data_IF_756124612103
#
_entry.id   IF_756124612103
#
_cell.length_a   1.000
_cell.length_b   1.000
_cell.length_c   1.000
_cell.angle_alpha   90.00
_cell.angle_beta   90.00
_cell.angle_gamma   90.00
#
_symmetry.space_group_name_H-M   'P 1'
#
loop_
_entity.id
_entity.type
_entity.pdbx_description
1 polymer ?
#
# COMPACT_ATOMS: atom_id res chain seq x y z
N UNK A 1 4.52 -14.65 7.53
CA UNK A 1 3.50 -14.30 6.64
C UNK A 1 2.57 -13.24 7.26
N UNK A 2 3.21 -12.00 6.92
CA UNK A 2 2.25 -10.78 7.30
C UNK A 2 0.75 -11.03 6.91
N UNK A 3 -0.29 -10.38 7.78
CA UNK A 3 -1.51 -10.09 6.92
C UNK A 3 -1.37 -9.38 6.02
N UNK A 4 -0.58 -7.94 5.76
CA UNK A 4 -0.98 -7.45 4.32
C UNK A 4 -0.32 -8.36 3.50
N UNK A 5 0.54 -9.05 3.42
CA UNK A 5 1.59 -9.80 2.63
C UNK A 5 0.37 -10.72 2.11
N UNK A 6 -0.22 -11.14 2.92
CA UNK A 6 -1.31 -12.08 2.79
C UNK A 6 -2.67 -11.24 1.57
N UNK A 7 -2.93 -10.54 1.96
CA UNK A 7 -3.60 -9.65 1.53
C UNK A 7 -3.64 -9.21 -0.01
N UNK A 8 -2.46 -8.59 -0.08
CA UNK A 8 -1.53 -8.45 -1.30
C UNK A 8 -1.64 -9.55 -2.51
N UNK A 9 -0.87 -10.71 -1.66
CA UNK A 9 -1.08 -11.97 -2.76
C UNK A 9 -2.21 -12.70 -3.04
N UNK A 10 -3.73 -12.46 -2.20
CA UNK A 10 -4.58 -13.06 -2.43
C UNK A 10 -5.23 -11.86 -3.46
N UNK A 11 -4.91 -10.58 -3.85
CA UNK A 11 -5.53 -9.31 -4.49
C UNK A 11 -5.09 -9.67 -5.75
N UNK A 12 -3.49 -10.25 -5.64
CA UNK A 12 -3.10 -10.06 -6.83
C UNK A 12 -3.74 -11.49 -8.07
N UNK A 13 -3.54 -12.78 -7.06
CA UNK A 13 -4.45 -13.73 -7.38
C UNK A 13 -5.28 -13.75 -8.20
N UNK A 14 -6.65 -12.93 -7.08
CA UNK A 14 -7.89 -12.54 -7.51
C UNK A 14 -7.92 -12.12 -9.06
N UNK A 15 -7.14 -10.81 -9.32
CA UNK A 15 -7.18 -10.12 -10.07
C UNK A 15 -6.96 -11.35 -11.76
N UNK A 16 -5.66 -11.38 -11.51
CA UNK A 16 -4.88 -12.51 -12.72
C UNK A 16 -6.77 -14.12 -12.80
N UNK A 17 -7.13 -14.36 -11.80
CA UNK A 17 -7.93 -15.14 -11.82
C UNK A 17 -8.94 -14.42 -12.44
N UNK A 18 -9.78 -13.67 -12.90
CA UNK A 18 -10.80 -12.93 -13.30
C UNK A 18 -10.19 -12.89 -14.99
N UNK A 19 -9.07 -12.19 -14.92
CA UNK A 19 -8.51 -11.34 -15.85
C UNK A 19 -8.42 -12.83 -17.68
N UNK A 20 -7.87 -13.96 -16.30
CA UNK A 20 -7.73 -15.35 -17.19
C UNK A 20 -9.14 -16.24 -17.18
N UNK A 21 -10.14 -15.79 -16.53
CA UNK A 21 -11.49 -16.12 -16.83
C UNK A 21 -11.59 -17.56 -16.36
N UNK A 22 -10.51 -17.61 -15.30
CA UNK A 22 -10.02 -19.12 -14.19
C UNK A 22 -11.37 -19.73 -13.59
N UNK A 23 -11.95 -19.05 -12.71
CA UNK A 23 -12.94 -19.27 -11.83
C UNK A 23 -14.70 -18.73 -12.30
N UNK A 24 -15.20 -19.33 -11.23
CA UNK A 24 -16.80 -18.17 -11.97
C UNK A 24 -17.43 -17.84 -10.95
N UNK A 25 -18.63 -17.21 -11.37
CA UNK A 25 -18.60 -15.95 -10.22
C UNK A 25 -18.50 -15.99 -8.92
N UNK A 26 -19.38 -16.88 -8.74
CA UNK A 26 -19.37 -17.61 -7.26
C UNK A 26 -18.08 -18.08 -6.07
N UNK A 27 -17.18 -18.27 -7.18
CA UNK A 27 -16.01 -18.69 -6.54
C UNK A 27 -15.35 -17.28 -6.56
N UNK A 28 -15.25 -16.13 -7.31
CA UNK A 28 -14.81 -15.06 -7.26
C UNK A 28 -15.19 -14.16 -6.01
N UNK A 29 -16.52 -14.51 -5.79
CA UNK A 29 -16.98 -13.95 -4.48
C UNK A 29 -16.85 -14.35 -3.59
N UNK A 30 -16.28 -15.56 -3.46
CA UNK A 30 -15.89 -16.47 -2.02
C UNK A 30 -14.30 -15.77 -1.75
N UNK A 31 -13.73 -16.16 -2.92
CA UNK A 31 -12.32 -15.47 -2.90
C UNK A 31 -11.74 -14.15 -2.10
N UNK A 32 -12.72 -12.87 -3.25
CA UNK A 32 -13.19 -11.85 -2.57
C UNK A 32 -13.41 -11.30 -1.43
N UNK A 33 -14.16 -12.49 -1.12
CA UNK A 33 -14.81 -12.02 0.54
C UNK A 33 -13.73 -12.64 1.59
N UNK A 34 -12.47 -13.62 1.30
CA UNK A 34 -11.38 -13.52 2.10
C UNK A 34 -10.38 -12.08 2.20
N UNK A 35 -10.55 -11.70 1.13
CA UNK A 35 -9.89 -10.55 1.19
C UNK A 35 -9.99 -9.27 1.88
N UNK A 36 -11.71 -9.01 1.68
CA UNK A 36 -12.41 -8.41 2.24
C UNK A 36 -12.22 -8.10 3.85
N UNK A 37 -12.48 -9.82 4.43
CA UNK A 37 -11.77 -9.64 5.90
C UNK A 37 -10.53 -9.52 5.95
N UNK A 38 -9.81 -9.63 5.23
CA UNK A 38 -8.28 -9.69 5.62
C UNK A 38 -8.23 -7.64 5.68
N UNK A 39 -8.60 -6.92 5.08
CA UNK A 39 -8.36 -5.34 4.97
C UNK A 39 -9.34 -4.79 5.90
N UNK A 40 -10.74 -6.05 5.68
CA UNK A 40 -11.64 -4.73 6.44
C UNK A 40 -12.30 -4.00 5.69
N UNK A 41 -12.75 -4.33 4.52
CA UNK A 41 -13.58 -3.18 3.45
C UNK A 41 -14.75 -3.56 3.70
N UNK A 42 -15.75 -2.59 4.19
CA UNK A 42 -16.88 -2.60 4.23
C UNK A 42 -17.81 -2.71 3.77
N UNK A 43 -17.78 -1.88 2.10
CA UNK A 43 -18.15 -2.03 0.95
C UNK A 43 -18.20 -3.14 0.46
N UNK A 44 -16.69 -3.74 0.37
CA UNK A 44 -17.06 -5.19 -0.50
C UNK A 44 -17.68 -6.05 0.46
N UNK A 45 -17.26 -5.73 1.42
CA UNK A 45 -18.00 -7.01 2.50
C UNK A 45 -19.71 -6.75 2.15
N UNK A 46 -20.09 -6.00 2.28
CA UNK A 46 -21.55 -5.45 2.20
C UNK A 46 -21.78 -6.46 0.90
N UNK A 47 -21.27 -6.20 -0.24
CA UNK A 47 -21.64 -6.17 -1.80
C UNK A 47 -21.61 -7.62 -1.51
N UNK A 48 -20.53 -8.53 -1.32
CA UNK A 48 -20.46 -9.68 -1.53
C UNK A 48 -21.44 -10.62 -0.53
N UNK A 49 -21.85 -9.91 0.45
CA UNK A 49 -22.76 -10.85 1.81
C UNK A 49 -23.95 -10.41 0.90
N UNK A 50 -24.78 -9.52 -0.08
CA UNK A 50 -25.84 -9.60 -1.06
C UNK A 50 -25.68 -10.86 -2.25
N UNK A 51 -24.20 -10.34 -2.20
CA UNK A 51 -23.98 -11.63 -3.45
C UNK A 51 -24.35 -13.45 -3.02
N UNK A 52 -23.57 -13.18 -2.12
CA UNK A 52 -23.67 -14.90 -1.51
C UNK A 52 -25.17 -15.38 -0.46
N UNK A 53 -25.80 -14.33 -0.28
CA UNK A 53 -27.00 -14.35 0.57
C UNK A 53 -28.61 -13.84 -0.39
N UNK A 54 -28.41 -13.05 -1.02
CA UNK A 54 -29.34 -13.03 -2.33
C UNK A 54 -29.31 -11.34 -1.61
N UNK A 55 -30.28 -10.66 -2.24
CA UNK A 55 -30.72 -9.19 -2.32
C UNK A 55 -31.93 -8.93 -1.11
N UNK A 56 -32.11 -8.07 -0.51
CA UNK A 56 -33.40 -7.76 0.54
C UNK A 56 -34.51 -7.04 -0.64
N UNK A 57 -35.56 -7.02 -0.29
CA UNK A 57 -36.26 -6.20 -0.71
C UNK A 57 -37.01 -4.63 -0.26
N UNK A 58 -35.95 -4.44 0.77
CA UNK A 58 -36.87 -3.61 1.66
C UNK A 58 -35.98 -1.98 1.28
N UNK A 59 -35.81 -1.78 -0.05
CA UNK A 59 -34.93 -1.24 -0.23
C UNK A 59 -33.61 -0.71 -0.48
N UNK A 60 -33.03 -1.15 0.75
CA UNK A 60 -31.77 -1.24 1.59
C UNK A 60 -30.29 -1.55 0.56
N UNK A 61 -30.70 -2.25 -0.49
CA UNK A 61 -29.61 -2.99 -1.19
C UNK A 61 -29.60 -1.86 -2.46
N UNK A 62 -30.84 -0.93 -3.11
CA UNK A 62 -30.34 -0.15 -3.87
C UNK A 62 -29.50 0.47 -4.67
N UNK A 63 -28.47 0.86 -3.99
CA UNK A 63 -27.19 1.20 -4.99
C UNK A 63 -26.52 -0.02 -5.66
N UNK A 64 -26.36 -1.41 -4.87
CA UNK A 64 -25.80 -2.58 -5.00
C UNK A 64 -26.26 -3.58 -5.87
N UNK A 65 -28.04 -3.12 -6.17
CA UNK A 65 -28.57 -3.81 -7.07
C UNK A 65 -28.02 -3.32 -8.35
N UNK A 66 -27.88 -1.85 -8.27
CA UNK A 66 -27.40 -1.19 -9.99
C UNK A 66 -26.13 -1.27 -10.27
N UNK A 67 -25.44 -1.68 -8.86
CA UNK A 67 -23.51 -2.10 -9.29
C UNK A 67 -23.44 -3.19 -9.99
N UNK A 68 -24.52 -4.32 -9.42
CA UNK A 68 -24.38 -5.90 -10.09
C UNK A 68 -25.42 -5.97 -11.14
N UNK A 69 -25.53 -4.66 -11.94
CA UNK A 69 -26.79 -5.03 -12.94
C UNK A 69 -27.85 -5.88 -12.74
N UNK A 70 -28.27 -5.93 -11.63
CA UNK A 70 -29.17 -6.34 -11.25
C UNK A 70 -31.28 -6.14 -11.69
N UNK A 71 -31.23 -5.02 -11.86
CA UNK A 71 -32.38 -4.46 -12.69
C UNK A 71 -33.05 -5.22 -14.11
N UNK A 72 -34.32 -5.13 -13.79
CA UNK A 72 -35.07 -5.48 -14.85
C UNK A 72 -35.71 -4.40 -15.67
N UNK A 73 -36.20 -4.84 -17.55
CA UNK A 73 -36.77 -3.63 -18.05
C UNK A 73 -38.15 -3.25 -17.17
N UNK A 74 -38.55 -4.21 -16.46
CA UNK A 74 -39.55 -3.71 -15.62
C UNK A 74 -39.27 -2.52 -14.58
N UNK A 75 -39.95 -1.63 -14.33
CA UNK A 75 -39.83 -0.63 -13.33
C UNK A 75 -39.86 -1.32 -11.46
N UNK A 76 -39.05 -1.17 -10.81
CA UNK A 76 -39.02 -1.83 -9.52
C UNK A 76 -39.25 -3.48 -9.33
N UNK A 77 -38.23 -4.23 -10.63
CA UNK A 77 -38.16 -5.40 -10.37
C UNK A 77 -36.76 -5.68 -10.91
N UNK A 78 -36.19 -7.15 -10.01
CA UNK A 78 -35.25 -6.99 -9.79
C UNK A 78 -34.39 -8.29 -9.90
N UNK A 79 -33.26 -9.25 -10.01
CA UNK A 79 -32.96 -10.23 -9.59
C UNK A 79 -32.70 -10.50 -8.12
N UNK A 80 -33.32 -10.62 -7.31
CA UNK A 80 -32.85 -10.95 -5.99
C UNK A 80 -31.59 -12.24 -5.53
N UNK A 81 -31.63 -12.93 -6.39
CA UNK A 81 -31.25 -14.52 -5.84
C UNK A 81 -29.81 -14.59 -5.84
N UNK A 82 -29.16 -14.99 -5.26
CA UNK A 82 -27.74 -15.14 -5.00
C UNK A 82 -27.02 -15.75 -5.92
N UNK A 83 -25.34 -15.32 -6.18
CA UNK A 83 -24.62 -15.43 -7.35
C UNK A 83 -24.85 -16.77 -7.74
N UNK A 84 -24.84 -17.84 -7.02
CA UNK A 84 -24.47 -19.17 -7.10
C UNK A 84 -25.84 -20.15 -7.70
N UNK A 85 -27.04 -19.22 -7.08
CA UNK A 85 -28.11 -19.46 -7.76
C UNK A 85 -28.67 -19.25 -8.92
N UNK A 86 -27.69 -17.85 -9.70
CA UNK A 86 -28.01 -16.85 -10.63
C UNK A 86 -27.24 -18.13 -11.73
N UNK A 87 -26.34 -18.54 -11.34
CA UNK A 87 -24.82 -19.20 -11.97
C UNK A 87 -25.56 -20.78 -12.47
N UNK A 88 -26.53 -21.29 -11.20
CA UNK A 88 -27.32 -22.57 -11.71
C UNK A 88 -28.34 -22.07 -12.67
N UNK A 89 -29.13 -21.98 -12.56
CA UNK A 89 -30.41 -21.01 -13.14
C UNK A 89 -29.67 -20.63 -14.86
N UNK A 90 -28.46 -20.11 -14.92
CA UNK A 90 -27.80 -19.50 -16.08
C UNK A 90 -27.11 -21.12 -16.87
N UNK A 91 -26.56 -22.22 -16.29
CA UNK A 91 -26.01 -23.76 -16.28
C UNK A 91 -27.47 -24.15 -16.58
N UNK A 92 -28.72 -24.43 -16.01
CA UNK A 92 -30.12 -24.89 -16.63
C UNK A 92 -30.28 -24.18 -17.75
N UNK A 93 -30.30 -23.44 -17.95
CA UNK A 93 -30.84 -22.85 -19.20
C UNK A 93 -30.27 -22.86 -20.59
N UNK A 94 -28.86 -22.50 -20.04
CA UNK A 94 -27.60 -23.33 -21.21
C UNK A 94 -27.92 -25.12 -21.56
N UNK A 95 -28.51 -25.93 -20.72
CA UNK A 95 -28.76 -26.92 -20.59
C UNK A 95 -29.88 -27.13 -21.65
N UNK A 96 -30.86 -26.38 -21.47
CA UNK A 96 -32.37 -26.33 -22.01
C UNK A 96 -32.33 -26.38 -23.50
N UNK A 97 -30.86 -24.95 -23.54
CA UNK A 97 -31.17 -24.11 -25.29
C UNK A 97 -30.10 -25.56 -26.27
N UNK A 98 -29.72 -26.56 -25.10
CA UNK A 98 -28.69 -27.45 -25.78
C UNK A 98 -29.27 -28.29 -26.18
N UNK A 99 -30.59 -28.73 -25.19
CA UNK A 99 -31.24 -30.13 -25.72
C UNK A 99 -31.90 -29.77 -26.66
N UNK A 100 -32.33 -28.46 -26.90
CA UNK A 100 -33.35 -27.92 -28.02
C UNK A 100 -32.58 -28.26 -28.81
N UNK A 101 -31.68 -27.57 -29.26
CA UNK A 101 -30.64 -27.61 -31.02
C UNK A 101 -30.89 -28.53 -31.88
N UNK A 102 -31.39 -29.78 -31.39
CA UNK A 102 -31.33 -30.66 -32.06
C UNK A 102 -32.37 -30.74 -33.51
N UNK A 103 -33.81 -29.95 -33.34
CA UNK A 103 -34.63 -29.61 -33.80
C UNK A 103 -35.68 -31.15 -33.67
N UNK A 104 -37.28 -30.64 -33.57
CA UNK A 104 -38.28 -31.47 -33.26
C UNK A 104 -38.30 -31.77 -34.49
N UNK A 105 -38.76 -33.13 -35.07
CA UNK A 105 -39.04 -33.64 -36.46
C UNK A 105 -40.67 -33.65 -36.03
N UNK A 106 -41.29 -32.56 -36.31
CA UNK A 106 -42.72 -32.11 -36.21
C UNK A 106 -43.26 -32.93 -37.19
N UNK A 107 -44.50 -33.27 -38.06
CA UNK A 107 -45.25 -33.62 -38.52
C UNK A 107 -46.55 -33.79 -38.49
N UNK A 108 -47.47 -33.37 -39.31
CA UNK A 108 -49.35 -33.51 -39.34
C UNK A 108 -49.52 -32.32 -39.01
N UNK A 109 -50.89 -32.40 -38.55
CA UNK A 109 -51.63 -30.67 -38.74
C UNK A 109 -51.22 -29.66 -38.15
N UNK A 110 -50.59 -30.42 -37.19
CA UNK A 110 -50.11 -29.71 -35.59
C UNK A 110 -48.67 -29.31 -36.05
N UNK A 111 -47.95 -29.64 -36.92
CA UNK A 111 -46.42 -28.98 -37.28
C UNK A 111 -45.95 -27.91 -37.24
N UNK A 112 -46.62 -26.92 -37.84
CA UNK A 112 -46.92 -25.82 -37.32
C UNK A 112 -46.63 -24.71 -36.38
N UNK A 113 -47.80 -25.30 -35.37
CA UNK A 113 -47.86 -24.99 -34.00
C UNK A 113 -46.80 -25.56 -32.95
N UNK A 114 -46.36 -26.86 -32.86
CA UNK A 114 -45.35 -27.53 -32.09
C UNK A 114 -44.00 -26.76 -32.77
N UNK A 115 -43.35 -26.47 -33.67
CA UNK A 115 -41.88 -25.82 -34.68
C UNK A 115 -42.63 -24.85 -33.76
N UNK A 116 -43.82 -23.97 -33.85
CA UNK A 116 -43.65 -22.51 -33.08
C UNK A 116 -43.60 -22.61 -31.47
N UNK A 117 -44.14 -23.54 -31.03
CA UNK A 117 -43.56 -23.65 -29.42
C UNK A 117 -42.48 -23.79 -28.95
N UNK A 118 -41.63 -24.68 -29.84
CA UNK A 118 -40.70 -25.12 -29.69
C UNK A 118 -39.26 -23.74 -30.16
N UNK A 119 -39.79 -23.08 -31.00
CA UNK A 119 -38.52 -22.09 -31.00
C UNK A 119 -38.91 -20.77 -30.14
N UNK A 120 -40.08 -20.97 -29.45
CA UNK A 120 -40.40 -19.59 -28.66
C UNK A 120 -39.99 -20.35 -27.45
N UNK A 121 -39.77 -21.34 -27.49
CA UNK A 121 -39.32 -21.86 -25.71
C UNK A 121 -37.65 -22.05 -25.66
N UNK A 122 -36.82 -22.29 -26.98
CA UNK A 122 -35.45 -21.88 -27.28
C UNK A 122 -35.09 -20.43 -27.18
N UNK A 123 -36.08 -19.46 -27.53
CA UNK A 123 -35.59 -17.93 -27.62
C UNK A 123 -35.60 -17.37 -26.60
N UNK A 124 -36.85 -17.95 -25.66
CA UNK A 124 -36.97 -17.74 -23.75
C UNK A 124 -35.86 -18.40 -22.99
N UNK A 125 -35.36 -19.49 -23.33
CA UNK A 125 -34.51 -19.85 -22.43
C UNK A 125 -33.22 -19.06 -23.19
N UNK A 126 -32.82 -18.86 -24.45
CA UNK A 126 -31.54 -18.28 -24.84
C UNK A 126 -31.37 -16.32 -24.21
N UNK A 127 -32.54 -16.35 -24.38
CA UNK A 127 -32.58 -14.47 -23.23
C UNK A 127 -32.55 -14.55 -22.37
N UNK A 128 -33.11 -15.86 -21.25
CA UNK A 128 -32.83 -15.82 -19.92
C UNK A 128 -31.38 -16.11 -19.85
N UNK A 129 -30.51 -16.99 -20.05
CA UNK A 129 -28.89 -17.15 -20.17
C UNK A 129 -28.68 -16.25 -20.55
N UNK A 130 -28.91 -15.04 -21.51
CA UNK A 130 -28.07 -14.14 -21.77
C UNK A 130 -28.27 -13.04 -20.92
N UNK A 131 -29.64 -12.97 -19.98
CA UNK A 131 -29.39 -11.74 -18.87
C UNK A 131 -28.98 -12.69 -17.41
N UNK A 132 -28.79 -13.83 -17.48
CA UNK A 132 -27.90 -14.20 -15.94
C UNK A 132 -26.35 -13.90 -16.70
N UNK A 133 -26.10 -14.47 -17.63
CA UNK A 133 -24.34 -14.19 -17.83
C UNK A 133 -24.13 -12.87 -17.89
N UNK A 134 -25.41 -11.51 -17.95
CA UNK A 134 -24.42 -10.12 -17.80
C UNK A 134 -25.01 -9.84 -16.60
N UNK A 135 -25.60 -10.46 -15.98
CA UNK A 135 -25.53 -10.18 -14.14
C UNK A 135 -24.22 -11.18 -13.47
N UNK A 136 -23.55 -12.14 -13.95
CA UNK A 136 -22.69 -12.84 -13.66
C UNK A 136 -21.59 -12.24 -14.13
N UNK A 137 -21.78 -11.35 -15.23
CA UNK A 137 -20.06 -10.21 -15.55
C UNK A 137 -20.25 -9.14 -14.80
N UNK A 138 -21.52 -8.35 -14.71
CA UNK A 138 -20.94 -7.16 -14.06
C UNK A 138 -21.03 -7.37 -12.40
N UNK A 139 -21.34 -8.59 -12.02
CA UNK A 139 -20.68 -8.90 -10.33
C UNK A 139 -19.25 -9.18 -11.08
N UNK A 140 -18.83 -9.92 -11.23
CA UNK A 140 -17.29 -10.00 -12.01
C UNK A 140 -16.55 -8.91 -11.85
N UNK A 141 -16.97 -7.37 -12.55
CA UNK A 141 -16.63 -6.29 -13.18
C UNK A 141 -16.81 -5.61 -12.03
N UNK A 142 -17.59 -5.75 -11.05
CA UNK A 142 -17.76 -4.76 -9.77
C UNK A 142 -16.85 -4.91 -9.06
N UNK A 143 -16.66 -6.13 -8.28
CA UNK A 143 -15.39 -7.46 -8.05
C UNK A 143 -13.99 -7.17 -8.00
N UNK A 144 -13.73 -6.95 -9.55
CA UNK A 144 -12.43 -6.89 -10.21
C UNK A 144 -12.29 -5.07 -10.00
N UNK A 145 -13.33 -4.21 -9.91
CA UNK A 145 -12.75 -2.71 -9.85
C UNK A 145 -12.48 -2.67 -8.72
N UNK A 146 -13.69 -3.12 -7.27
CA UNK A 146 -13.13 -2.71 -5.81
C UNK A 146 -12.10 -3.78 -5.34
N UNK A 147 -11.28 -4.68 -6.20
CA UNK A 147 -10.21 -5.80 -5.78
C UNK A 147 -9.00 -5.09 -6.25
N UNK A 148 -8.54 -4.08 -7.38
CA UNK A 148 -8.19 -3.20 -7.89
C UNK A 148 -7.70 -1.76 -7.29
N UNK A 149 -8.26 -1.29 -6.85
CA UNK A 149 -8.59 -0.09 -6.09
C UNK A 149 -7.67 -0.48 -4.55
N UNK A 150 -8.46 -1.71 -4.25
CA UNK A 150 -7.43 -2.68 -2.61
C UNK A 150 -6.09 -3.21 -2.92
N UNK A 151 -5.43 -3.25 -4.05
CA UNK A 151 -4.78 -3.80 -4.54
C UNK A 151 -3.42 -3.11 -4.70
N UNK A 152 -3.72 -1.72 -5.61
CA UNK A 152 -2.89 -0.62 -5.55
C UNK A 152 -2.53 0.31 -4.30
N UNK A 153 -3.79 0.29 -3.65
CA UNK A 153 -3.26 0.49 -1.52
C UNK A 153 -2.61 -0.07 -1.00
N UNK A 154 -2.78 -1.35 -1.34
CA UNK A 154 -1.48 -2.60 -0.67
C UNK A 154 -0.17 -2.26 -1.46
N UNK A 155 -0.07 -2.47 -2.26
CA UNK A 155 1.41 -2.14 -3.35
C UNK A 155 1.62 -0.99 -2.64
N UNK A 156 1.37 0.11 -2.32
CA UNK A 156 1.67 1.67 -2.16
C UNK A 156 1.95 1.40 -0.81
N UNK A 157 1.48 0.94 0.22
CA UNK A 157 1.40 1.02 1.65
C UNK A 157 2.44 0.17 1.73
N UNK A 158 2.93 -1.16 1.01
CA UNK A 158 4.46 -1.85 1.06
C UNK A 158 5.64 -1.01 0.50
N UNK A 159 5.25 -0.45 -0.90
CA UNK A 159 6.73 0.34 -1.28
C UNK A 159 6.95 1.17 -0.56
N UNK A 160 5.93 2.21 -0.06
CA UNK A 160 6.17 3.09 1.28
C UNK A 160 6.93 2.33 2.78
N UNK A 161 6.67 1.06 2.99
CA UNK A 161 6.76 0.48 4.30
C UNK A 161 8.66 0.32 3.85
N UNK A 162 8.65 -0.21 2.36
CA UNK A 162 9.84 -1.04 2.23
C UNK A 162 11.10 0.29 2.31
N UNK A 163 10.81 1.25 0.97
CA UNK A 163 11.80 2.79 1.04
C UNK A 163 11.54 2.90 2.77
N UNK A 164 11.04 3.06 3.65
CA UNK A 164 11.20 3.47 4.74
C UNK A 164 12.11 2.20 5.61
N UNK A 165 12.02 0.72 5.36
CA UNK A 165 12.64 0.24 6.20
C UNK A 165 14.07 -0.12 5.94
N UNK A 166 14.04 -0.37 4.33
CA UNK A 166 15.46 0.01 3.37
C UNK A 166 16.09 1.21 4.30
N UNK A 167 15.99 2.25 3.87
CA UNK A 167 16.36 3.59 4.80
C UNK A 167 17.03 3.07 5.92
N UNK A 168 16.11 3.06 7.01
CA UNK A 168 15.99 2.80 8.45
C UNK A 168 17.43 1.41 8.69
N UNK A 169 17.10 0.35 8.21
CA UNK A 169 18.53 -0.63 8.24
C UNK A 169 19.56 -0.31 7.63
N UNK A 170 19.91 0.39 6.38
CA UNK A 170 21.01 1.45 6.41
C UNK A 170 21.56 2.40 7.16
N UNK A 171 20.66 3.02 7.83
CA UNK A 171 20.94 4.01 8.50
C UNK A 171 21.17 3.87 10.37
N UNK A 172 20.48 2.64 10.52
CA UNK A 172 20.52 2.16 11.80
C UNK A 172 21.81 0.90 11.50
N UNK A 173 22.50 0.46 10.13
CA UNK A 173 23.77 -0.37 10.34
C UNK A 173 25.30 1.06 10.49
N UNK A 174 25.05 2.19 9.92
CA UNK A 174 25.96 2.99 9.71
C UNK A 174 25.98 3.49 10.96
N UNK A 175 25.06 3.62 11.55
CA UNK A 175 24.74 4.50 13.37
C UNK A 175 25.47 3.64 14.29
N UNK A 176 24.86 2.33 13.98
CA UNK A 176 25.60 1.67 15.12
C UNK A 176 26.98 1.16 14.96
N UNK A 177 27.83 0.65 13.75
CA UNK A 177 28.84 1.16 13.51
C UNK A 177 29.59 2.60 13.71
N UNK A 178 29.03 3.30 13.59
CA UNK A 178 29.67 5.14 14.37
C UNK A 178 29.37 4.99 15.63
N UNK A 179 28.83 4.50 16.30
CA UNK A 179 28.41 4.37 17.99
C UNK A 179 27.82 3.67 18.15
N UNK A 180 28.32 2.76 18.79
CA UNK A 180 27.43 1.27 19.46
C UNK A 180 26.34 1.68 20.32
N UNK A 181 26.44 3.09 21.36
CA UNK A 181 25.02 3.30 22.20
C UNK A 181 23.97 4.10 20.56
N UNK A 182 24.49 4.39 19.65
CA UNK A 182 23.34 5.12 18.85
C UNK A 182 21.72 4.72 18.90
N UNK A 183 21.41 3.83 18.97
CA UNK A 183 20.30 2.71 19.23
C UNK A 183 19.73 2.82 20.38
N UNK A 184 20.41 2.48 21.11
CA UNK A 184 20.01 2.71 22.95
C UNK A 184 19.55 4.48 22.89
N UNK A 185 20.12 5.47 22.04
CA UNK A 185 19.50 6.51 22.34
C UNK A 185 18.33 6.68 21.28
N UNK A 186 18.11 6.45 19.92
CA UNK A 186 16.82 6.20 19.59
C UNK A 186 16.33 5.67 19.89
N UNK A 187 15.94 4.36 20.81
CA UNK A 187 14.55 3.83 21.42
C UNK A 187 14.23 4.46 22.77
N UNK A 188 15.54 4.98 23.36
CA UNK A 188 15.32 6.33 24.64
C UNK A 188 14.62 7.49 24.09
N UNK A 189 14.75 7.90 23.06
CA UNK A 189 13.36 9.17 22.37
C UNK A 189 12.25 8.65 22.01
N UNK A 190 12.27 7.10 21.13
CA UNK A 190 10.45 6.64 20.58
C UNK A 190 9.87 6.71 22.21
N UNK A 191 10.50 5.86 23.53
CA UNK A 191 9.57 6.14 24.46
C UNK A 191 9.19 7.36 25.18
N UNK A 192 10.44 8.24 25.26
CA UNK A 192 9.83 9.77 25.53
C UNK A 192 8.79 10.07 24.88
N UNK A 193 8.95 10.32 23.66
CA UNK A 193 8.32 10.69 22.59
C UNK A 193 6.46 10.03 22.97
N UNK A 194 6.61 8.82 23.19
CA UNK A 194 5.29 8.10 23.67
C UNK A 194 4.29 8.86 24.90
N UNK A 195 5.20 9.05 25.62
CA UNK A 195 5.20 9.44 27.30
C UNK A 195 4.30 10.86 27.11
N UNK A 196 4.86 11.89 25.79
CA UNK A 196 3.94 12.80 25.68
C UNK A 196 3.92 14.40 26.64
N UNK A 197 4.80 14.06 27.58
CA UNK A 197 5.18 15.49 28.50
C UNK A 197 6.19 16.47 28.53
N UNK A 198 6.17 17.87 28.55
CA UNK A 198 6.94 18.76 28.04
C UNK A 198 8.89 18.36 28.52
N UNK A 199 8.79 17.52 29.59
CA UNK A 199 10.14 17.23 29.94
C UNK A 199 10.49 16.23 29.32
N UNK A 200 9.80 15.07 29.20
CA UNK A 200 10.16 13.96 28.17
C UNK A 200 10.71 14.74 26.24
N UNK A 201 9.82 15.49 26.06
CA UNK A 201 9.71 16.04 25.01
C UNK A 201 10.97 17.09 25.06
N UNK A 202 11.23 17.67 26.03
CA UNK A 202 12.92 18.63 25.98
C UNK A 202 14.12 17.49 26.13
N UNK A 203 14.16 16.29 26.95
CA UNK A 203 14.54 15.13 26.78
C UNK A 203 15.37 14.73 25.39
N UNK A 204 14.03 13.94 24.85
CA UNK A 204 14.08 13.61 23.50
C UNK A 204 15.07 14.82 22.34
N UNK A 205 14.66 15.85 22.30
CA UNK A 205 15.14 17.07 21.50
C UNK A 205 16.60 17.02 22.11
N UNK A 206 17.23 16.74 23.42
CA UNK A 206 18.58 17.11 24.08
C UNK A 206 19.19 15.40 22.93
N UNK A 207 18.26 14.73 23.41
CA UNK A 207 19.20 13.47 22.88
C UNK A 207 19.11 13.03 21.35
N UNK A 208 18.49 14.15 20.66
CA UNK A 208 18.71 13.92 19.27
C UNK A 208 20.00 14.94 18.67
N UNK A 209 19.89 16.09 19.73
CA UNK A 209 21.48 17.22 19.62
C UNK A 209 22.58 16.04 19.89
N UNK A 210 22.43 15.35 21.05
CA UNK A 210 23.94 14.13 21.00
C UNK A 210 23.75 13.10 20.34
N UNK A 211 22.85 12.76 19.47
CA UNK A 211 22.92 11.92 18.26
C UNK A 211 24.01 12.69 17.30
N UNK A 212 23.73 14.05 16.73
CA UNK A 212 24.59 14.86 15.81
C UNK A 212 25.54 14.72 16.57
N UNK A 213 26.05 15.17 18.05
CA UNK A 213 27.27 15.45 18.42
C UNK A 213 28.41 14.21 18.41
N UNK A 214 27.83 12.68 18.64
CA UNK A 214 28.43 11.53 18.76
C UNK A 214 28.96 11.29 17.31
N UNK A 215 27.72 11.70 15.94
CA UNK A 215 28.15 11.45 14.93
C UNK A 215 29.05 12.28 14.13
N UNK A 216 29.67 13.54 14.66
CA UNK A 216 30.30 13.84 14.50
C UNK A 216 31.63 13.91 14.72
N UNK A 217 31.64 13.06 15.95
CA UNK A 217 32.77 12.49 16.90
C UNK A 217 33.23 11.48 16.03
N UNK A 218 32.62 10.30 15.62
CA UNK A 218 32.67 9.30 14.78
C UNK A 218 33.39 9.79 13.29
N UNK A 219 32.69 10.19 12.59
CA UNK A 219 32.89 10.76 11.41
C UNK A 219 34.37 11.55 10.84
N UNK A 220 34.20 12.62 11.87
CA UNK A 220 35.45 13.52 11.70
C UNK A 220 36.03 14.10 12.92
N UNK A 221 37.22 13.31 13.55
CA UNK A 221 37.83 13.29 14.79
C UNK A 221 38.31 15.14 15.06
N UNK A 222 37.93 15.67 15.98
CA UNK A 222 38.30 17.05 16.86
C UNK A 222 39.52 17.03 16.51
N UNK A 223 39.80 18.55 15.72
CA UNK A 223 40.99 18.79 15.59
C UNK A 223 41.46 20.20 15.47
N UNK A 224 42.89 20.90 15.89
CA UNK A 224 42.99 22.22 16.00
C UNK A 224 43.35 22.96 14.82
N UNK A 225 44.18 21.90 14.10
CA UNK A 225 44.14 22.37 12.37
C UNK A 225 42.67 22.44 11.51
N UNK A 226 42.42 23.88 11.04
CA UNK A 226 41.37 23.81 10.17
C UNK A 226 41.48 23.42 9.07
N UNK A 227 40.52 22.73 8.45
CA UNK A 227 40.09 22.23 7.44
C UNK A 227 39.58 23.20 6.77
N UNK A 228 40.38 23.05 5.02
CA UNK A 228 40.35 23.74 3.71
C UNK A 228 39.45 23.02 3.43
N UNK A 229 38.19 23.62 2.61
CA UNK A 229 37.41 23.28 1.51
C UNK A 229 37.68 23.70 -0.14
N UNK A 230 38.67 23.04 -0.60
CA UNK A 230 39.54 23.55 -1.76
C UNK A 230 39.39 25.27 -1.42
N UNK A 231 39.43 25.93 -2.39
CA UNK A 231 39.46 27.27 -2.62
C UNK A 231 38.41 28.18 -1.65
N UNK A 232 37.41 27.50 -1.52
CA UNK A 232 35.89 27.67 -0.86
C UNK A 232 35.77 28.57 0.04
N UNK A 233 36.53 27.67 1.63
CA UNK A 233 36.52 28.04 2.54
C UNK A 233 37.40 27.62 3.44
N UNK A 234 37.66 28.02 4.86
CA UNK A 234 38.45 27.64 5.77
C UNK A 234 37.56 27.43 6.85
N UNK A 235 37.47 26.09 7.69
CA UNK A 235 36.56 25.61 8.53
C UNK A 235 37.16 25.56 9.61
N UNK A 236 36.70 25.75 10.54
CA UNK A 236 37.33 25.32 12.49
C UNK A 236 36.62 24.56 12.72
N UNK A 237 37.65 23.14 12.96
CA UNK A 237 36.96 21.46 13.01
C UNK A 237 37.52 20.98 14.55
N UNK A 238 37.53 22.01 15.49
CA UNK A 238 37.49 21.96 16.94
C UNK A 238 36.54 21.31 17.53
N UNK A 239 36.80 21.12 18.93
CA UNK A 239 35.51 20.13 19.35
C UNK A 239 33.96 20.66 19.73
N UNK A 240 34.07 21.93 19.41
CA UNK A 240 32.64 22.47 19.61
C UNK A 240 32.19 22.75 18.50
N UNK A 241 33.09 22.77 16.98
CA UNK A 241 32.71 23.25 16.26
C UNK A 241 32.15 21.84 14.84
N UNK A 242 31.26 21.25 15.94
CA UNK A 242 30.18 19.47 15.25
C UNK A 242 29.60 19.68 14.06
N UNK A 243 29.41 21.26 13.66
CA UNK A 243 28.79 21.19 12.17
C UNK A 243 29.75 21.29 11.15
N UNK A 244 30.23 21.75 11.61
CA UNK A 244 31.88 22.10 10.47
C UNK A 244 32.70 21.33 10.21
N UNK A 245 32.73 20.22 11.62
CA UNK A 245 32.85 18.75 11.46
C UNK A 245 32.62 17.94 10.54
N UNK A 246 31.26 18.17 10.19
CA UNK A 246 30.04 17.23 9.58
C UNK A 246 30.36 17.54 8.11
N UNK A 247 30.31 19.22 7.96
CA UNK A 247 30.43 19.68 6.72
C UNK A 247 31.69 19.54 6.08
N UNK A 248 32.79 18.84 6.87
CA UNK A 248 34.13 18.66 6.34
C UNK A 248 34.03 17.36 5.98
N UNK A 249 33.47 16.23 6.92
CA UNK A 249 33.10 15.12 5.95
C UNK A 249 32.76 14.80 4.89
N UNK A 250 31.52 15.67 4.68
CA UNK A 250 30.58 15.39 3.43
C UNK A 250 31.17 16.12 2.20
N UNK A 251 32.70 16.98 2.31
CA UNK A 251 33.30 17.62 1.62
C UNK A 251 35.01 16.38 1.22
N UNK A 252 34.90 15.76 2.23
CA UNK A 252 35.65 14.82 2.07
C UNK A 252 35.47 13.42 1.24
N UNK A 253 34.54 13.15 1.30
CA UNK A 253 33.23 12.28 0.45
C UNK A 253 33.22 12.48 -0.60
N UNK A 254 33.24 13.51 -1.34
CA UNK A 254 33.38 14.13 -2.54
C UNK A 254 31.74 14.67 -2.69
N UNK A 255 31.02 15.10 -2.23
CA UNK A 255 29.55 15.47 -2.01
C UNK A 255 29.08 16.70 -2.58
N UNK A 256 28.88 16.67 -3.76
CA UNK A 256 28.62 18.10 -4.64
C UNK A 256 28.03 19.45 -3.10
N UNK A 257 28.29 20.41 -3.98
CA UNK A 257 28.28 21.49 -3.21
C UNK A 257 27.06 22.29 -2.65
N UNK A 258 25.96 21.95 -3.78
CA UNK A 258 24.43 21.65 -3.32
C UNK A 258 24.20 21.15 -2.59
N UNK A 259 24.42 19.79 -2.41
CA UNK A 259 24.22 19.06 -1.55
C UNK A 259 24.77 19.24 -0.07
N UNK A 260 26.15 19.55 -0.16
CA UNK A 260 26.60 20.09 1.37
C UNK A 260 26.06 21.32 1.89
N UNK A 261 25.50 21.96 0.58
CA UNK A 261 24.94 23.36 1.63
C UNK A 261 23.62 22.84 1.74
N UNK A 262 22.55 22.14 1.67
CA UNK A 262 21.41 22.13 2.15
C UNK A 262 21.47 21.10 3.49
N UNK A 263 22.60 19.78 3.22
CA UNK A 263 23.27 19.21 5.09
C UNK A 263 23.03 20.54 6.00
N UNK A 264 24.05 21.37 5.41
CA UNK A 264 24.80 22.38 6.60
C UNK A 264 23.40 23.39 6.91
N UNK A 265 22.63 23.55 6.21
CA UNK A 265 20.92 24.29 6.42
C UNK A 265 20.43 23.61 7.63
N UNK A 266 19.80 22.32 7.08
CA UNK A 266 19.59 21.10 7.90
C UNK A 266 19.94 21.20 9.11
N UNK A 267 21.35 21.21 9.31
CA UNK A 267 21.84 20.51 10.19
C UNK A 267 22.13 21.30 11.25
N UNK A 268 21.83 23.19 11.04
CA UNK A 268 21.72 24.15 11.71
C UNK A 268 20.63 24.43 12.00
N UNK A 269 19.65 24.31 10.98
CA UNK A 269 18.10 24.59 12.14
C UNK A 269 17.83 23.16 12.71
N UNK A 270 18.07 22.10 12.69
CA UNK A 270 18.26 20.70 13.67
C UNK A 270 18.59 20.52 14.97
N UNK A 271 19.81 21.58 14.79
CA UNK A 271 20.80 21.82 15.75
C UNK A 271 19.84 23.05 16.66
N UNK A 272 19.55 24.08 16.38
CA UNK A 272 19.10 24.89 17.09
C UNK A 272 17.92 24.81 17.48
N UNK A 273 16.54 24.11 16.57
CA UNK A 273 15.50 23.34 17.25
C UNK A 273 15.78 22.28 18.10
N UNK A 274 16.50 21.50 18.58
CA UNK A 274 17.26 20.95 19.45
C UNK A 274 17.85 21.48 21.08
N UNK A 275 18.47 22.67 20.39
CA UNK A 275 19.08 23.86 21.68
C UNK A 275 17.97 24.79 22.03
N UNK A 276 16.75 24.78 21.53
CA UNK A 276 15.95 25.92 21.93
C UNK A 276 15.37 25.79 23.51
N UNK A 277 15.31 24.68 24.02
CA UNK A 277 15.18 24.40 25.56
C UNK A 277 13.64 24.55 25.89
N UNK A 278 13.33 24.27 27.03
CA UNK A 278 11.74 23.62 27.17
C UNK A 278 10.92 25.21 27.04
N UNK A 279 10.89 26.00 26.85
CA UNK A 279 10.46 27.54 26.49
C UNK A 279 9.73 27.93 25.43
N UNK A 280 10.81 26.51 23.67
CA UNK A 280 9.83 26.59 22.83
C UNK A 280 8.46 25.96 23.38
N UNK A 281 7.53 25.93 22.64
CA UNK A 281 6.19 25.74 22.64
C UNK A 281 6.25 24.51 21.24
N UNK A 282 7.34 23.43 21.84
CA UNK A 282 7.43 22.55 20.88
C UNK A 282 6.23 21.65 21.46
N UNK A 283 5.15 21.09 19.93
CA UNK A 283 4.87 19.78 20.76
C UNK A 283 4.96 18.57 20.25
N UNK A 284 4.62 17.55 20.79
CA UNK A 284 5.01 16.19 20.83
C UNK A 284 5.11 15.58 18.88
N UNK A 285 4.15 15.99 18.43
CA UNK A 285 4.32 15.92 16.78
C UNK A 285 5.67 16.39 16.15
N UNK A 286 5.76 17.74 16.41
CA UNK A 286 6.45 18.54 15.98
C UNK A 286 7.99 17.89 16.76
N UNK A 287 8.33 17.51 17.81
CA UNK A 287 9.99 16.34 17.93
C UNK A 287 9.30 15.58 17.57
N UNK A 288 8.44 14.47 16.77
CA UNK A 288 8.60 13.30 16.33
C UNK A 288 9.71 14.00 14.80
N UNK A 289 8.92 15.01 14.44
CA UNK A 289 9.49 15.65 13.19
C UNK A 289 11.03 15.61 13.03
N UNK A 290 11.48 16.85 14.31
CA UNK A 290 12.85 17.00 14.54
C UNK A 290 13.35 15.57 14.39
N UNK A 291 12.83 14.46 15.38
CA UNK A 291 13.72 13.19 15.57
C UNK A 291 13.80 12.64 14.36
N UNK A 292 12.23 12.38 13.30
CA UNK A 292 12.64 11.88 12.22
C UNK A 292 13.59 12.30 10.80
N UNK A 293 13.68 14.00 11.05
CA UNK A 293 14.67 14.75 10.19
C UNK A 293 15.60 15.08 10.69
N UNK A 294 16.31 14.49 11.90
CA UNK A 294 17.14 14.30 12.30
C UNK A 294 18.08 12.70 11.87
N UNK A 295 17.10 11.44 12.07
CA UNK A 295 17.51 10.37 11.72
C UNK A 295 17.56 10.14 10.57
N UNK A 296 16.92 10.59 9.36
CA UNK A 296 17.16 10.46 7.83
C UNK A 296 18.42 11.46 7.64
N UNK A 297 18.53 12.94 8.33
CA UNK A 297 19.93 13.53 7.97
C UNK A 297 21.26 12.84 8.34
N UNK A 298 21.63 12.65 9.52
CA UNK A 298 22.56 11.79 9.95
C UNK A 298 22.91 10.84 9.00
N UNK A 299 21.76 9.85 9.11
CA UNK A 299 22.08 8.92 7.79
C UNK A 299 22.08 9.13 6.67
N UNK A 300 21.93 10.27 5.81
CA UNK A 300 22.27 10.52 4.72
C UNK A 300 23.84 11.04 4.55
N UNK A 301 23.89 11.57 5.85
CA UNK A 301 26.07 12.02 5.51
C UNK A 301 26.71 10.91 6.56
N UNK A 302 26.47 9.51 7.13
CA UNK A 302 27.15 8.35 7.39
C UNK A 302 27.24 7.51 6.04
N UNK A 303 25.97 7.29 5.72
CA UNK A 303 26.10 6.52 3.71
C UNK A 303 26.64 7.26 2.55
N UNK A 304 27.63 8.68 2.82
CA UNK A 304 28.82 9.21 1.89
C UNK A 304 29.92 8.11 2.73
N UNK A 305 30.31 7.79 3.61
CA UNK A 305 31.25 7.17 4.04
C UNK A 305 31.13 5.40 3.49
N UNK A 306 29.89 4.60 2.91
CA UNK A 306 30.15 3.56 2.92
C UNK A 306 30.57 3.52 1.19
N UNK A 307 31.62 2.44 0.90
CA UNK A 307 32.08 2.07 -0.56
C UNK A 307 30.70 1.99 -1.07
N UNK A 308 30.68 2.74 -2.41
CA UNK A 308 29.26 2.34 -3.43
C UNK A 308 29.59 1.21 -4.20
N UNK A 309 28.11 0.63 -3.67
CA UNK A 309 28.55 -0.92 -4.27
C UNK A 309 28.63 -0.42 -5.78
N UNK A 310 29.89 -0.95 -5.98
CA UNK A 310 29.93 -1.72 -7.39
C UNK A 310 28.71 -1.94 -8.26
N UNK A 311 28.37 -1.66 -9.61
CA UNK A 311 27.55 -2.34 -10.44
C UNK A 311 28.26 -3.99 -10.72
N UNK A 312 28.69 -4.57 -9.97
CA UNK A 312 29.32 -5.80 -10.84
C UNK A 312 28.82 -7.19 -10.34
N UNK A 313 28.17 -7.07 -8.74
CA UNK A 313 27.89 -8.32 -8.25
C UNK A 313 26.16 -8.32 -8.40
N UNK A 314 25.79 -8.73 -9.29
CA UNK A 314 24.67 -9.54 -9.86
C UNK A 314 24.92 -10.90 -9.81
N UNK A 315 24.37 -11.86 -8.99
CA UNK A 315 24.32 -13.21 -9.36
C UNK A 315 23.85 -13.36 -10.49
N UNK A 316 24.81 -14.09 -11.54
CA UNK A 316 24.30 -14.26 -12.64
C UNK A 316 23.15 -15.48 -12.91
N UNK A 317 22.50 -15.25 -14.73
CA UNK A 317 21.73 -16.08 -15.10
C UNK A 317 20.49 -17.10 -14.28
#
# INVERSE_FOLDING_TARGET
>A
MNRQEEALRIAEELLTDIELERLKASEIVLKASRLARLVGHEDLTTFLGYERNGYPTDGTATAWIGRAGRWTDDEDKFYPKSISKIEANLDAANQSVNAMQGGGNYSGDYALVASRDHDTRIASHANLAGTLSGICGQVVATVYDMVAEIYHELLFSELQATLFAHTQTKIDGSLAAASGSALDKIERVSDRLRDGDPESVSQALTTCRRLIDSCADFVFAARNDPYQIGDEATLNVGQQNVLNRLQAFTHAHGAPKSRRDRLRRTLSDLYGRCSAGTHAEVTVEEARFVFLQTYVTLGEILTLGDPVPTPCDQPGA
#
